data_IF_373833629527
#
_entry.id   IF_373833629527
#
_cell.length_a   1.000
_cell.length_b   1.000
_cell.length_c   1.000
_cell.angle_alpha   90.00
_cell.angle_beta   90.00
_cell.angle_gamma   90.00
#
_symmetry.space_group_name_H-M   'P 1'
#
loop_
_entity.id
_entity.type
_entity.pdbx_description
1 polymer ?
#
# COMPACT_ATOMS: atom_id res chain seq x y z
N UNK A 1 11.25 33.39 -22.70
CA UNK A 1 12.75 32.52 -23.32
C UNK A 1 13.18 31.14 -22.55
N UNK A 2 12.12 31.54 -21.00
CA UNK A 2 12.86 30.13 -20.25
C UNK A 2 12.08 28.28 -21.19
N UNK A 3 11.01 28.69 -21.57
CA UNK A 3 10.75 27.19 -22.24
C UNK A 3 11.49 26.96 -23.08
N UNK A 4 12.12 27.68 -23.72
CA UNK A 4 13.08 27.00 -24.84
C UNK A 4 14.68 26.29 -24.22
N UNK A 5 14.70 27.21 -23.46
CA UNK A 5 15.92 26.54 -22.20
C UNK A 5 15.34 25.39 -21.88
N UNK A 6 14.42 25.40 -21.59
CA UNK A 6 14.02 24.01 -21.05
C UNK A 6 13.88 23.05 -22.00
N UNK A 7 13.11 23.16 -23.03
CA UNK A 7 13.71 21.99 -24.20
C UNK A 7 14.66 21.79 -24.86
N UNK A 8 15.61 22.38 -24.67
CA UNK A 8 17.12 22.06 -24.75
C UNK A 8 17.72 21.89 -23.61
N UNK A 9 17.53 21.61 -22.47
CA UNK A 9 18.26 21.12 -21.34
C UNK A 9 17.67 19.87 -21.02
N UNK A 10 16.10 19.51 -21.82
CA UNK A 10 15.59 18.03 -21.91
C UNK A 10 16.38 17.22 -23.24
N UNK A 11 16.09 17.85 -23.82
CA UNK A 11 16.28 16.96 -25.51
C UNK A 11 17.69 16.77 -25.33
N UNK A 12 19.04 17.48 -24.97
CA UNK A 12 20.15 17.71 -24.85
C UNK A 12 20.36 17.64 -26.29
N UNK A 13 19.77 17.83 -27.33
CA UNK A 13 19.83 17.83 -28.55
C UNK A 13 21.37 18.39 -29.21
N UNK A 14 22.84 17.48 -29.40
CA UNK A 14 23.47 18.37 -29.85
C UNK A 14 23.07 19.43 -30.99
N UNK A 15 23.78 20.52 -30.84
CA UNK A 15 23.39 21.76 -31.77
C UNK A 15 24.42 21.21 -33.17
N UNK A 16 23.26 20.66 -33.99
CA UNK A 16 23.86 20.84 -35.45
C UNK A 16 24.51 21.80 -36.02
N UNK A 17 26.15 21.72 -36.18
CA UNK A 17 27.08 22.88 -36.29
C UNK A 17 26.14 23.23 -37.89
N UNK A 18 25.11 24.48 -37.95
CA UNK A 18 24.81 25.22 -39.03
C UNK A 18 26.19 25.60 -39.64
N UNK A 19 27.00 24.80 -40.99
CA UNK A 19 27.58 25.73 -41.96
C UNK A 19 27.41 27.01 -41.76
N UNK A 20 28.50 28.04 -41.81
CA UNK A 20 28.34 29.27 -41.56
C UNK A 20 27.64 29.97 -43.26
N UNK A 21 26.85 30.42 -42.72
CA UNK A 21 26.27 31.22 -43.87
C UNK A 21 27.19 31.86 -45.00
N UNK A 22 28.09 32.27 -45.77
CA UNK A 22 29.27 32.85 -46.06
C UNK A 22 28.85 34.29 -46.41
N UNK A 23 28.73 34.91 -45.84
CA UNK A 23 28.80 36.77 -45.63
C UNK A 23 30.20 36.47 -46.45
N UNK A 24 30.08 37.41 -47.23
CA UNK A 24 30.98 37.85 -48.56
C UNK A 24 31.46 39.12 -47.57
N UNK A 25 32.80 38.65 -47.50
CA UNK A 25 33.98 39.52 -46.71
C UNK A 25 35.50 39.09 -47.59
N UNK A 26 36.25 39.90 -47.87
CA UNK A 26 37.42 40.16 -48.40
C UNK A 26 38.31 38.70 -47.64
N UNK A 27 38.98 37.56 -47.98
CA UNK A 27 39.52 36.66 -47.51
C UNK A 27 41.49 37.78 -46.84
N UNK A 28 41.34 36.96 -45.68
CA UNK A 28 43.11 37.07 -45.32
C UNK A 28 43.37 35.87 -45.17
N UNK A 29 44.96 35.98 -45.43
CA UNK A 29 45.82 34.35 -45.84
C UNK A 29 45.89 33.71 -44.31
N UNK A 30 46.47 32.01 -44.75
CA UNK A 30 45.93 31.22 -43.90
C UNK A 30 47.88 31.18 -43.05
N UNK A 31 47.85 31.12 -41.54
CA UNK A 31 48.69 30.56 -40.90
C UNK A 31 48.31 29.44 -40.11
N UNK A 32 48.73 28.47 -40.55
CA UNK A 32 48.65 27.34 -40.33
C UNK A 32 48.99 27.35 -38.38
N UNK A 33 47.86 26.99 -37.54
CA UNK A 33 48.22 26.51 -36.20
C UNK A 33 48.04 25.06 -35.96
N UNK A 34 48.77 24.34 -35.86
CA UNK A 34 48.69 22.52 -35.49
C UNK A 34 47.78 22.56 -34.22
N UNK A 35 46.60 21.95 -34.56
CA UNK A 35 45.40 21.37 -33.59
C UNK A 35 45.96 20.38 -32.61
N UNK A 36 46.39 20.44 -31.60
CA UNK A 36 46.44 19.52 -30.73
C UNK A 36 44.86 18.63 -30.58
N UNK A 37 45.00 17.12 -30.53
CA UNK A 37 44.09 16.50 -30.58
C UNK A 37 43.46 16.46 -29.03
N UNK A 38 41.95 17.16 -29.29
CA UNK A 38 41.44 17.01 -27.69
C UNK A 38 41.09 16.16 -27.13
N UNK A 39 41.11 16.25 -25.75
CA UNK A 39 40.46 14.44 -24.72
C UNK A 39 39.63 14.51 -24.65
N UNK A 40 39.18 13.01 -24.84
CA UNK A 40 38.07 12.49 -24.07
C UNK A 40 36.89 13.02 -24.92
N UNK A 41 36.22 12.11 -25.30
CA UNK A 41 34.90 11.77 -25.64
C UNK A 41 34.04 11.44 -24.29
N UNK A 42 33.46 12.92 -23.74
CA UNK A 42 32.84 12.72 -22.83
C UNK A 42 31.47 12.66 -23.57
N UNK A 43 30.46 11.33 -23.65
CA UNK A 43 29.62 10.90 -23.81
C UNK A 43 28.96 11.86 -23.33
N UNK A 44 28.00 12.92 -24.31
CA UNK A 44 26.99 14.00 -23.38
C UNK A 44 25.85 13.40 -23.47
N UNK A 45 25.60 13.75 -21.83
CA UNK A 45 24.41 12.74 -21.02
C UNK A 45 22.91 12.63 -21.91
N UNK A 46 22.46 11.50 -22.84
CA UNK A 46 21.92 11.37 -23.71
C UNK A 46 20.11 12.08 -22.98
N UNK A 47 19.89 13.16 -23.43
CA UNK A 47 18.23 13.79 -23.49
C UNK A 47 17.09 12.72 -23.87
N UNK A 48 15.95 13.02 -23.54
CA UNK A 48 15.01 13.12 -23.77
C UNK A 48 13.91 13.50 -24.86
N UNK A 49 13.84 12.58 -26.00
CA UNK A 49 12.88 13.27 -27.09
C UNK A 49 14.10 13.67 -28.03
N UNK A 50 13.31 14.42 -28.92
CA UNK A 50 13.67 15.17 -30.10
C UNK A 50 13.00 16.78 -29.95
N UNK A 51 13.76 17.96 -30.64
CA UNK A 51 12.70 19.00 -30.90
C UNK A 51 11.27 18.99 -31.18
N UNK A 52 11.50 17.71 -32.22
CA UNK A 52 10.10 17.67 -32.91
C UNK A 52 8.74 16.98 -32.18
N UNK A 53 9.29 16.34 -30.78
CA UNK A 53 8.13 15.82 -30.16
C UNK A 53 7.73 16.70 -28.71
N UNK A 54 8.13 18.16 -29.13
CA UNK A 54 7.58 19.27 -28.46
C UNK A 54 6.41 20.19 -28.87
N UNK A 55 5.39 19.90 -28.23
CA UNK A 55 4.57 21.46 -28.56
C UNK A 55 4.37 22.24 -27.42
N UNK A 56 4.72 24.18 -28.01
CA UNK A 56 4.68 24.81 -26.70
C UNK A 56 3.07 25.73 -26.86
N UNK A 57 2.80 26.35 -25.83
CA UNK A 57 1.52 26.88 -25.48
C UNK A 57 0.55 26.26 -26.16
N UNK A 58 0.25 25.13 -25.64
CA UNK A 58 -1.03 24.21 -25.74
C UNK A 58 -1.64 24.99 -25.06
N UNK A 59 -3.24 25.06 -25.54
CA UNK A 59 -4.42 25.17 -24.83
C UNK A 59 -5.07 23.99 -24.29
N UNK A 60 -5.56 23.93 -23.59
CA UNK A 60 -6.15 23.02 -22.59
C UNK A 60 -7.46 23.12 -22.55
N UNK A 61 -8.80 23.20 -23.28
CA UNK A 61 -9.93 23.85 -23.44
C UNK A 61 -11.14 23.08 -22.41
N UNK A 62 -11.54 23.86 -21.56
CA UNK A 62 -12.79 23.34 -20.46
C UNK A 62 -13.90 23.93 -21.18
N UNK A 63 -15.27 22.88 -21.32
CA UNK A 63 -16.28 23.15 -21.69
C UNK A 63 -17.01 23.69 -20.36
N UNK A 64 -17.57 24.96 -20.79
CA UNK A 64 -18.69 25.85 -19.76
C UNK A 64 -19.82 26.42 -20.17
N UNK A 65 -20.68 26.27 -19.73
CA UNK A 65 -21.86 27.13 -19.82
C UNK A 65 -22.61 28.12 -20.24
N UNK A 66 -21.34 29.19 -20.43
CA UNK A 66 -21.55 30.50 -20.65
C UNK A 66 -20.10 31.07 -21.92
N UNK A 67 -20.07 29.61 -22.85
CA UNK A 67 -19.22 29.98 -23.85
C UNK A 67 -17.55 29.86 -23.24
N UNK A 68 -16.29 29.51 -24.56
CA UNK A 68 -15.31 29.32 -24.00
C UNK A 68 -14.31 30.38 -22.65
N UNK A 69 -14.64 30.38 -21.66
CA UNK A 69 -13.56 30.61 -20.69
C UNK A 69 -12.61 30.11 -21.14
N UNK A 70 -11.16 30.69 -20.83
CA UNK A 70 -9.90 30.16 -20.57
C UNK A 70 -9.70 28.85 -19.69
N UNK A 71 -9.11 27.83 -20.30
CA UNK A 71 -8.79 26.62 -20.17
C UNK A 71 -7.23 26.70 -19.32
N UNK A 72 -6.87 25.77 -18.86
CA UNK A 72 -5.33 25.77 -18.85
C UNK A 72 -4.96 25.96 -20.25
N UNK A 73 -3.63 26.48 -20.04
CA UNK A 73 -2.59 26.57 -21.46
C UNK A 73 -1.47 26.28 -20.78
N UNK A 74 -0.69 24.90 -21.48
CA UNK A 74 0.36 24.43 -21.02
C UNK A 74 1.76 25.16 -21.66
N UNK A 75 2.59 25.39 -20.69
CA UNK A 75 3.79 26.08 -21.82
C UNK A 75 4.28 25.12 -22.78
N UNK A 76 4.57 23.92 -22.47
CA UNK A 76 5.12 22.74 -23.44
C UNK A 76 4.31 21.55 -22.53
N UNK A 77 3.88 20.68 -24.02
CA UNK A 77 3.88 19.25 -23.95
C UNK A 77 4.76 18.30 -24.66
N UNK A 78 5.28 17.83 -24.02
CA UNK A 78 6.39 16.51 -24.50
C UNK A 78 6.00 14.79 -24.76
N UNK A 79 6.20 15.02 -26.14
CA UNK A 79 5.33 13.42 -26.22
C UNK A 79 7.09 12.41 -27.34
N UNK A 80 7.56 11.90 -25.85
CA UNK A 80 8.29 10.62 -26.31
C UNK A 80 8.57 9.66 -25.96
N UNK A 81 7.28 8.91 -26.58
CA UNK A 81 7.07 7.32 -26.28
C UNK A 81 8.65 6.49 -26.54
N UNK A 82 9.07 7.20 -27.78
CA UNK A 82 10.85 5.94 -28.27
C UNK A 82 11.53 6.44 -26.86
N UNK A 83 11.43 7.45 -25.98
CA UNK A 83 12.32 7.26 -24.67
C UNK A 83 11.61 6.69 -23.30
N UNK A 84 10.42 5.59 -23.64
CA UNK A 84 9.13 4.95 -22.39
C UNK A 84 8.65 6.30 -21.38
N UNK A 85 8.79 7.36 -22.07
CA UNK A 85 7.84 8.30 -21.71
C UNK A 85 6.48 8.65 -22.12
N UNK A 86 5.34 8.88 -20.78
CA UNK A 86 4.24 8.90 -20.88
C UNK A 86 3.84 10.33 -21.75
N UNK A 87 2.93 11.14 -21.91
CA UNK A 87 2.95 12.37 -22.60
C UNK A 87 3.30 13.19 -21.52
N UNK A 88 4.43 14.25 -21.41
CA UNK A 88 4.26 15.15 -20.07
C UNK A 88 3.99 16.62 -20.43
N UNK A 89 3.05 17.15 -19.63
CA UNK A 89 2.73 18.87 -19.31
C UNK A 89 4.23 19.10 -18.95
N UNK A 90 4.14 20.38 -19.23
CA UNK A 90 5.43 21.41 -18.59
C UNK A 90 4.55 22.59 -18.10
N UNK A 91 4.93 23.14 -17.10
CA UNK A 91 4.81 24.36 -17.08
C UNK A 91 6.63 25.20 -16.04
N UNK A 92 6.84 26.19 -16.83
CA UNK A 92 8.03 27.08 -16.48
C UNK A 92 7.81 28.06 -15.55
N UNK A 93 8.31 27.91 -14.36
CA UNK A 93 7.86 29.04 -13.47
C UNK A 93 9.20 29.84 -13.31
N UNK A 94 9.17 31.07 -13.80
CA UNK A 94 10.00 31.60 -13.90
C UNK A 94 10.17 32.86 -11.99
N UNK A 95 9.35 32.57 -11.10
CA UNK A 95 9.38 32.80 -9.96
C UNK A 95 8.96 34.17 -10.10
N UNK A 96 8.06 34.61 -11.19
CA UNK A 96 7.53 35.83 -11.02
C UNK A 96 5.91 35.99 -10.70
N UNK A 97 5.39 35.09 -10.35
CA UNK A 97 3.69 35.02 -10.41
C UNK A 97 3.90 34.51 -8.70
N UNK A 98 2.76 34.19 -7.92
CA UNK A 98 2.40 33.91 -6.78
C UNK A 98 2.74 31.89 -6.67
N UNK A 99 2.60 31.44 -5.75
CA UNK A 99 2.77 30.05 -5.85
C UNK A 99 1.40 29.72 -5.65
N UNK A 100 0.46 30.74 -5.19
CA UNK A 100 -0.96 30.33 -5.20
C UNK A 100 -1.57 30.05 -6.64
N UNK A 101 -0.99 31.68 -7.62
CA UNK A 101 -1.59 31.76 -8.88
C UNK A 101 -0.88 30.27 -9.55
N UNK A 102 0.50 30.08 -9.72
CA UNK A 102 1.11 28.55 -9.62
C UNK A 102 0.22 27.16 -9.71
N UNK A 103 -0.34 27.09 -8.42
CA UNK A 103 -1.04 25.88 -7.52
C UNK A 103 -2.56 25.91 -8.25
N UNK A 104 -3.59 27.33 -8.36
CA UNK A 104 -4.46 27.22 -9.17
C UNK A 104 -4.55 26.58 -10.72
N UNK A 105 -3.36 26.70 -11.35
CA UNK A 105 -3.18 26.36 -12.93
C UNK A 105 -3.14 24.43 -12.39
N UNK A 106 -3.20 23.67 -11.78
CA UNK A 106 -2.91 22.02 -11.36
C UNK A 106 -4.52 22.09 -11.05
N UNK A 107 -5.30 22.64 -9.99
CA UNK A 107 -6.91 22.68 -10.05
C UNK A 107 -7.50 22.30 -11.74
N UNK A 108 -6.99 23.68 -12.64
CA UNK A 108 -7.65 23.45 -13.91
C UNK A 108 -7.19 22.17 -14.83
N UNK A 109 -5.62 21.82 -14.21
CA UNK A 109 -5.39 20.74 -15.44
C UNK A 109 -6.20 19.38 -14.57
N UNK A 110 -6.13 19.48 -13.62
CA UNK A 110 -6.85 17.93 -13.04
C UNK A 110 -8.26 18.17 -13.58
N UNK A 111 -9.20 19.31 -13.41
CA UNK A 111 -10.71 19.50 -14.17
C UNK A 111 -10.22 19.16 -15.83
N UNK A 112 -9.57 19.21 -16.59
CA UNK A 112 -9.67 19.24 -17.62
C UNK A 112 -9.01 17.63 -17.97
N UNK A 113 -8.02 17.03 -16.84
CA UNK A 113 -7.78 15.56 -17.01
C UNK A 113 -8.96 14.72 -17.18
N UNK A 114 -9.62 14.96 -15.66
CA UNK A 114 -11.62 14.53 -15.82
C UNK A 114 -12.39 14.61 -16.76
N UNK A 115 -12.45 15.56 -18.09
CA UNK A 115 -13.49 15.19 -18.61
C UNK A 115 -13.23 14.33 -19.67
N UNK A 116 -14.18 13.85 -19.82
CA UNK A 116 -15.05 12.85 -20.61
C UNK A 116 -15.69 13.05 -21.56
N UNK A 117 -15.00 12.45 -22.95
CA UNK A 117 -16.06 11.98 -23.95
C UNK A 117 -16.78 10.80 -24.23
N UNK A 118 -17.43 10.64 -24.84
CA UNK A 118 -18.05 9.22 -25.24
C UNK A 118 -17.88 9.31 -26.68
N UNK A 119 -17.02 7.87 -26.89
CA UNK A 119 -17.13 7.83 -28.14
C UNK A 119 -18.11 6.85 -29.06
N UNK A 120 -18.01 6.57 -30.74
CA UNK A 120 -19.17 6.35 -31.19
C UNK A 120 -19.88 5.06 -30.80
N UNK A 121 -18.91 4.40 -30.30
CA UNK A 121 -19.54 2.70 -29.26
C UNK A 121 -20.16 2.92 -28.04
N UNK A 122 -20.23 4.32 -27.61
CA UNK A 122 -20.70 4.50 -25.96
C UNK A 122 -20.17 4.15 -25.12
N UNK A 123 -18.55 3.84 -25.35
CA UNK A 123 -17.88 4.32 -23.76
C UNK A 123 -17.31 5.21 -23.94
N UNK A 124 -16.79 5.82 -22.27
CA UNK A 124 -16.23 6.76 -21.98
C UNK A 124 -14.85 6.99 -21.95
N UNK A 125 -13.96 8.17 -21.95
CA UNK A 125 -13.19 8.15 -22.52
C UNK A 125 -12.56 9.24 -22.28
N UNK A 126 -11.22 9.55 -21.25
CA UNK A 126 -10.97 11.16 -21.16
C UNK A 126 -10.94 11.99 -22.20
N UNK A 127 -10.61 12.97 -22.22
CA UNK A 127 -10.82 13.64 -24.06
C UNK A 127 -9.32 13.88 -24.09
N UNK A 128 -8.44 14.13 -23.32
CA UNK A 128 -7.02 14.17 -23.86
C UNK A 128 -6.49 13.29 -24.28
N UNK A 129 -6.91 11.91 -23.76
CA UNK A 129 -6.52 10.32 -24.70
C UNK A 129 -6.82 10.63 -26.15
N UNK A 130 -7.79 11.28 -26.34
CA UNK A 130 -7.71 12.00 -27.97
C UNK A 130 -6.56 12.54 -28.96
N UNK A 131 -5.87 13.27 -28.09
CA UNK A 131 -4.88 13.82 -28.67
C UNK A 131 -3.85 13.36 -28.57
N UNK A 132 -3.53 12.50 -27.31
CA UNK A 132 -2.11 11.92 -26.77
C UNK A 132 -2.59 10.35 -26.21
N UNK A 133 -1.80 9.34 -27.40
CA UNK A 133 -2.11 8.28 -27.29
C UNK A 133 -1.41 7.85 -25.90
N UNK A 134 -2.29 6.35 -25.54
CA UNK A 134 -2.02 5.46 -24.11
C UNK A 134 -0.20 4.94 -24.11
N UNK A 135 0.36 5.03 -23.49
CA UNK A 135 1.65 4.83 -23.29
C UNK A 135 2.12 4.04 -22.02
N UNK A 136 0.54 2.94 -21.70
CA UNK A 136 -0.02 1.85 -21.24
C UNK A 136 0.14 2.24 -19.80
N UNK A 137 0.35 3.05 -19.17
CA UNK A 137 0.23 3.63 -18.02
C UNK A 137 -1.13 4.14 -17.45
N UNK A 138 -1.64 4.02 -16.46
CA UNK A 138 -2.82 4.20 -15.93
C UNK A 138 -3.16 6.00 -15.34
N UNK A 139 -4.34 5.94 -15.17
CA UNK A 139 -4.25 7.67 -14.31
C UNK A 139 -4.09 8.66 -15.30
N UNK A 140 -4.03 10.03 -14.87
CA UNK A 140 -3.61 11.14 -15.46
C UNK A 140 -2.61 11.15 -15.67
N UNK A 141 -1.96 12.32 -16.39
CA UNK A 141 -0.73 12.50 -17.02
C UNK A 141 0.27 13.44 -16.25
N UNK A 142 1.57 13.47 -16.43
CA UNK A 142 1.99 13.68 -15.04
C UNK A 142 2.30 15.11 -15.71
N UNK A 143 2.72 16.18 -14.47
CA UNK A 143 2.40 17.41 -14.56
C UNK A 143 4.25 17.89 -14.33
N UNK A 144 4.79 18.58 -15.01
CA UNK A 144 5.66 18.83 -14.39
C UNK A 144 6.37 20.43 -14.21
N UNK A 145 6.88 20.72 -13.42
CA UNK A 145 7.23 22.37 -13.02
C UNK A 145 8.82 22.69 -13.30
N UNK A 146 9.26 23.53 -14.33
CA UNK A 146 10.56 23.41 -14.19
C UNK A 146 10.85 24.77 -13.94
N UNK A 147 11.32 25.31 -11.92
CA UNK A 147 11.83 26.25 -11.72
C UNK A 147 12.96 27.08 -12.55
N UNK A 148 12.90 27.97 -12.96
CA UNK A 148 13.83 29.01 -13.47
C UNK A 148 14.01 30.00 -12.47
N UNK A 149 13.99 30.25 -11.45
CA UNK A 149 14.21 31.47 -10.33
C UNK A 149 15.10 32.57 -10.96
N UNK A 150 16.13 32.36 -12.03
CA UNK A 150 17.65 33.14 -12.51
C UNK A 150 18.31 33.74 -11.40
N UNK A 151 18.67 35.09 -11.25
CA UNK A 151 19.03 35.59 -10.49
C UNK A 151 18.62 36.30 -9.08
N UNK A 152 16.88 36.15 -9.06
CA UNK A 152 15.98 37.03 -8.27
C UNK A 152 15.89 35.92 -7.23
N UNK A 153 15.98 34.98 -6.96
CA UNK A 153 15.52 33.78 -6.27
C UNK A 153 16.53 32.85 -5.63
N UNK A 154 17.03 33.32 -4.17
CA UNK A 154 17.83 32.39 -3.95
C UNK A 154 17.77 31.21 -3.41
N UNK A 155 18.29 29.85 -3.27
CA UNK A 155 18.14 28.81 -3.07
C UNK A 155 17.17 28.44 -2.16
N UNK A 156 17.21 29.06 -0.63
CA UNK A 156 16.26 28.93 0.50
C UNK A 156 14.93 29.32 -0.13
N UNK A 157 14.88 30.43 -0.89
CA UNK A 157 13.61 31.09 -1.19
C UNK A 157 12.90 30.71 -2.28
N UNK A 158 13.46 29.53 -3.21
CA UNK A 158 12.91 28.72 -4.38
C UNK A 158 12.73 27.20 -3.06
N UNK A 159 13.27 26.97 -2.48
CA UNK A 159 12.91 25.76 -1.50
C UNK A 159 11.82 26.25 -0.59
N UNK A 160 11.85 26.97 -0.45
CA UNK A 160 10.21 27.35 0.58
C UNK A 160 9.14 27.52 -0.79
N UNK A 161 9.19 28.51 -1.82
CA UNK A 161 8.39 28.25 -2.74
C UNK A 161 7.74 26.91 -3.23
N UNK A 162 8.78 25.60 -3.57
CA UNK A 162 8.32 24.83 -4.27
C UNK A 162 7.68 23.82 -2.75
N UNK A 163 7.97 24.07 -1.47
CA UNK A 163 6.64 23.82 -0.23
C UNK A 163 5.58 24.11 -0.53
N UNK A 164 5.66 25.14 -0.62
CA UNK A 164 4.69 26.26 -0.83
C UNK A 164 3.70 25.71 -1.46
N UNK A 165 3.73 25.29 -2.87
CA UNK A 165 3.47 25.01 -3.76
C UNK A 165 2.75 23.52 -4.19
N UNK A 166 3.61 22.52 -3.73
CA UNK A 166 3.46 21.67 -2.83
C UNK A 166 2.67 21.02 -1.85
N UNK A 167 2.01 22.35 -1.14
CA UNK A 167 1.20 22.14 -0.21
C UNK A 167 -0.46 22.20 -0.49
N UNK A 168 0.08 23.83 -1.27
CA UNK A 168 -1.43 24.02 -1.55
C UNK A 168 -1.81 23.34 -2.85
N UNK A 169 -0.77 22.29 -3.46
CA UNK A 169 -1.67 21.16 -4.68
C UNK A 169 -2.00 20.13 -4.32
N UNK A 170 -2.00 19.73 -2.52
CA UNK A 170 -2.02 18.41 -2.06
C UNK A 170 -3.27 17.84 -2.49
N UNK A 171 -4.02 18.36 -2.89
CA UNK A 171 -5.63 17.86 -3.17
C UNK A 171 -5.55 17.57 -4.60
N UNK A 172 -4.63 17.44 -5.30
CA UNK A 172 -4.35 17.14 -6.72
C UNK A 172 -3.06 16.50 -6.88
N UNK A 173 -2.42 16.13 -6.05
CA UNK A 173 -1.22 14.91 -6.35
C UNK A 173 -1.49 13.64 -5.07
N UNK A 174 -1.70 14.21 -3.51
CA UNK A 174 -1.76 13.28 -3.05
C UNK A 174 -2.25 12.04 -2.86
N UNK A 175 -3.31 11.16 -3.60
CA UNK A 175 -4.37 10.40 -4.05
C UNK A 175 -5.40 10.38 -2.82
N UNK A 176 -5.90 9.21 -2.97
CA UNK A 176 -6.97 8.67 -1.47
C UNK A 176 -6.10 7.94 -0.73
N UNK A 177 -6.57 7.87 0.17
CA UNK A 177 -6.25 6.85 1.39
C UNK A 177 -7.28 6.01 1.46
N UNK A 178 -7.17 4.44 1.28
CA UNK A 178 -8.58 3.45 1.64
C UNK A 178 -7.47 2.46 2.31
N UNK A 179 -8.44 2.74 3.56
CA UNK A 179 -8.39 1.70 4.72
C UNK A 179 -8.57 0.16 4.15
N UNK A 180 -7.67 -0.73 4.15
CA UNK A 180 -7.85 -1.81 3.41
C UNK A 180 -7.11 -3.46 4.97
N UNK A 181 -8.24 -3.77 5.27
CA UNK A 181 -7.86 -4.72 6.87
C UNK A 181 -8.21 -3.66 8.00
N UNK A 182 -9.14 -4.31 8.57
CA UNK A 182 -10.04 -3.91 10.04
C UNK A 182 -11.43 -3.99 10.14
N UNK A 183 -11.27 -5.34 10.61
CA UNK A 183 -12.93 -5.43 11.11
C UNK A 183 -12.71 -5.31 12.72
N UNK A 184 -13.63 -4.92 13.78
CA UNK A 184 -13.33 -4.64 15.09
C UNK A 184 -12.11 -5.58 15.85
N UNK A 185 -11.22 -5.52 16.16
CA UNK A 185 -10.19 -6.06 16.97
C UNK A 185 -8.38 -6.05 16.30
N UNK A 186 -8.38 -5.45 14.86
CA UNK A 186 -7.31 -5.84 14.15
C UNK A 186 -6.28 -4.76 14.92
N UNK A 187 -5.18 -5.22 15.27
CA UNK A 187 -4.01 -3.83 16.01
C UNK A 187 -3.52 -2.68 14.91
N UNK A 188 -3.20 -3.29 13.65
CA UNK A 188 -3.09 -1.82 12.31
C UNK A 188 -3.77 -1.79 11.34
N UNK A 189 -4.10 0.20 11.23
CA UNK A 189 -4.98 -0.36 10.38
C UNK A 189 -4.28 -0.22 8.74
N UNK A 190 -4.14 -0.75 8.37
CA UNK A 190 -3.26 -0.83 6.69
C UNK A 190 -4.09 -0.56 6.11
N UNK A 191 -3.52 -0.33 4.82
CA UNK A 191 -4.14 0.59 3.48
C UNK A 191 -3.47 0.62 2.16
N UNK A 192 -3.95 1.33 1.51
CA UNK A 192 -2.93 2.03 0.26
C UNK A 192 -3.60 3.46 0.10
N UNK A 193 -2.74 3.76 -1.34
CA UNK A 193 -3.13 4.89 -1.87
C UNK A 193 -3.58 4.92 -3.12
N UNK A 194 -5.02 5.35 -3.62
CA UNK A 194 -5.08 5.30 -5.25
C UNK A 194 -4.76 6.54 -5.69
N UNK A 195 -4.41 6.67 -6.79
CA UNK A 195 -3.90 7.88 -7.69
C UNK A 195 -4.49 7.52 -9.00
N UNK A 196 -5.35 6.92 -8.74
CA UNK A 196 -6.41 7.05 -10.25
C UNK A 196 -7.23 8.53 -10.95
N UNK A 197 -7.39 9.53 -9.86
CA UNK A 197 -7.30 10.39 -9.64
C UNK A 197 -6.60 11.64 -9.52
N UNK A 198 -5.45 11.46 -9.07
CA UNK A 198 -4.67 12.30 -8.57
C UNK A 198 -3.72 12.75 -10.36
N UNK A 199 -2.85 13.45 -9.86
CA UNK A 199 -2.02 14.11 -11.14
C UNK A 199 -0.44 13.70 -10.26
N UNK A 200 0.19 13.32 -11.46
CA UNK A 200 1.64 13.17 -11.09
C UNK A 200 2.15 14.63 -11.10
N UNK A 201 2.54 15.37 -9.81
CA UNK A 201 2.91 16.27 -9.85
C UNK A 201 4.50 16.06 -9.56
N UNK A 202 5.39 16.77 -10.58
CA UNK A 202 7.41 16.70 -10.34
C UNK A 202 7.43 17.79 -10.53
N UNK A 203 8.57 18.24 -9.80
CA UNK A 203 9.33 19.37 -9.10
C UNK A 203 10.78 18.85 -10.28
N UNK A 204 10.99 20.30 -10.75
CA UNK A 204 12.82 20.41 -11.39
C UNK A 204 13.04 21.60 -11.42
N UNK A 205 14.50 21.91 -11.19
CA UNK A 205 15.27 23.37 -11.84
C UNK A 205 15.65 23.22 -13.31
N UNK A 206 15.94 24.22 -14.19
CA UNK A 206 16.49 24.58 -14.79
C UNK A 206 18.20 24.41 -14.75
N UNK A 207 18.73 24.37 -13.67
CA UNK A 207 20.17 24.17 -13.18
C UNK A 207 20.49 22.99 -13.41
N UNK A 208 19.50 21.87 -12.45
CA UNK A 208 19.65 20.36 -12.59
C UNK A 208 19.36 19.85 -13.77
N UNK A 209 18.53 20.46 -14.25
CA UNK A 209 18.75 19.67 -15.94
C UNK A 209 19.89 20.60 -16.56
N UNK A 210 20.41 21.30 -17.21
CA UNK A 210 21.31 21.51 -17.30
C UNK A 210 22.80 20.99 -17.23
N UNK A 211 22.84 20.67 -15.73
CA UNK A 211 24.08 20.40 -15.14
C UNK A 211 24.08 18.91 -15.60
N UNK A 212 22.79 17.82 -14.93
CA UNK A 212 22.91 16.76 -14.98
C UNK A 212 22.05 16.00 -15.63
N UNK A 213 21.21 16.32 -16.41
CA UNK A 213 20.52 16.21 -17.32
C UNK A 213 19.46 15.37 -17.06
N UNK A 214 18.37 14.71 -17.83
CA UNK A 214 17.10 14.73 -17.58
C UNK A 214 16.54 13.15 -17.16
N UNK A 215 17.73 12.59 -17.70
CA UNK A 215 17.69 10.74 -17.34
C UNK A 215 18.43 10.97 -16.12
N UNK A 216 19.47 11.58 -15.05
CA UNK A 216 19.41 12.04 -13.91
C UNK A 216 18.45 11.82 -12.88
N UNK A 217 18.54 11.98 -11.34
CA UNK A 217 18.09 11.81 -10.31
C UNK A 217 17.45 13.70 -10.23
N UNK A 218 17.15 14.16 -10.70
CA UNK A 218 16.54 15.27 -10.94
C UNK A 218 15.00 15.84 -11.07
N UNK A 219 14.58 14.80 -10.42
CA UNK A 219 13.26 15.17 -10.77
C UNK A 219 12.51 14.69 -9.20
N UNK A 220 11.89 15.69 -8.81
CA UNK A 220 11.16 15.94 -7.06
C UNK A 220 9.75 15.51 -7.77
N UNK A 221 9.25 14.17 -6.89
CA UNK A 221 7.77 14.01 -7.48
C UNK A 221 6.93 14.26 -5.64
N UNK A 222 6.20 15.19 -6.12
CA UNK A 222 5.03 15.70 -4.97
C UNK A 222 4.39 14.54 -4.08
N UNK A 223 4.96 14.27 -2.71
CA UNK A 223 4.33 13.05 -1.87
C UNK A 223 5.51 12.29 -1.85
N UNK A 224 6.74 12.25 -2.65
CA UNK A 224 7.71 11.58 -2.52
C UNK A 224 8.88 12.21 -1.63
N UNK A 225 9.85 11.89 -0.97
CA UNK A 225 10.63 12.34 -0.12
C UNK A 225 12.32 12.40 -0.30
N UNK A 226 12.67 12.50 -1.81
CA UNK A 226 13.47 12.43 -2.35
C UNK A 226 13.92 12.78 -3.95
N UNK A 227 15.27 13.32 -4.61
CA UNK A 227 15.26 12.88 -5.75
C UNK A 227 15.39 11.83 -6.50
N UNK A 228 14.84 11.82 -7.98
CA UNK A 228 14.77 10.77 -7.91
C UNK A 228 14.61 10.87 -9.77
N UNK A 229 15.38 9.71 -10.46
CA UNK A 229 14.58 9.49 -12.07
C UNK A 229 13.62 9.75 -12.23
N UNK A 230 13.17 10.04 -13.45
CA UNK A 230 11.87 10.03 -14.19
C UNK A 230 10.90 9.08 -14.24
N UNK A 231 11.60 7.93 -13.94
CA UNK A 231 11.17 6.41 -14.34
C UNK A 231 10.40 6.31 -12.79
N UNK A 232 11.16 6.30 -11.83
CA UNK A 232 11.11 6.10 -10.58
C UNK A 232 10.11 7.25 -9.85
N UNK A 233 10.44 8.47 -10.24
CA UNK A 233 9.33 9.41 -9.48
C UNK A 233 8.25 9.50 -10.18
N UNK A 234 7.58 8.53 -11.45
CA UNK A 234 6.41 8.25 -11.89
C UNK A 234 5.60 7.15 -11.90
N UNK A 235 6.52 6.01 -10.48
CA UNK A 235 5.95 4.94 -9.78
C UNK A 235 5.14 5.49 -8.46
N UNK A 236 4.46 4.42 -8.01
CA UNK A 236 3.60 4.98 -6.88
C UNK A 236 3.71 3.35 -6.01
N UNK A 237 4.92 3.75 -5.22
CA UNK A 237 4.96 2.99 -4.14
C UNK A 237 3.82 2.26 -3.18
N UNK A 238 2.95 3.17 -2.98
CA UNK A 238 2.15 2.50 -1.87
C UNK A 238 0.97 2.48 -2.44
N UNK A 239 0.80 1.93 -3.74
CA UNK A 239 -0.31 2.10 -4.23
C UNK A 239 -1.43 0.10 -4.05
N UNK A 240 -2.47 0.31 -4.49
CA UNK A 240 -3.34 -0.93 -4.25
C UNK A 240 -2.39 -2.33 -4.47
N UNK A 241 -1.39 -2.53 -5.49
CA UNK A 241 -1.10 -3.63 -6.43
C UNK A 241 0.12 -3.73 -4.80
N UNK A 242 1.04 -2.66 -3.99
CA UNK A 242 1.98 -2.83 -3.82
C UNK A 242 1.30 -3.46 -1.88
N UNK A 243 -0.03 -2.55 -1.87
CA UNK A 243 -0.86 -3.47 -0.50
C UNK A 243 -0.76 -4.72 -0.75
N UNK A 244 -1.68 -5.12 -2.51
CA UNK A 244 -1.93 -6.41 -2.42
C UNK A 244 -0.64 -7.66 -2.05
N UNK A 245 0.23 -7.30 -2.60
CA UNK A 245 1.83 -7.80 -2.27
C UNK A 245 1.72 -8.10 -0.93
N UNK A 246 1.95 -7.10 0.11
CA UNK A 246 2.25 -7.35 0.95
C UNK A 246 0.82 -8.14 2.21
N UNK A 247 -0.52 -8.26 1.44
CA UNK A 247 -1.50 -8.82 1.87
C UNK A 247 -1.21 -10.11 1.99
N UNK A 248 -0.91 -10.55 0.78
CA UNK A 248 -0.78 -12.03 -0.03
C UNK A 248 0.89 -12.72 0.78
N UNK A 249 1.80 -11.98 0.89
CA UNK A 249 2.55 -12.31 1.80
C UNK A 249 1.97 -12.79 3.32
N UNK A 250 1.70 -11.75 3.79
CA UNK A 250 0.75 -12.38 5.29
C UNK A 250 0.24 -13.12 5.71
N UNK A 251 -0.79 -13.54 4.77
CA UNK A 251 -1.67 -14.75 4.02
C UNK A 251 -0.97 -15.90 4.44
N UNK A 252 0.27 -16.11 3.25
CA UNK A 252 1.52 -17.21 3.22
C UNK A 252 1.88 -17.44 4.49
N UNK A 253 2.47 -16.83 5.07
CA UNK A 253 2.82 -16.50 6.58
C UNK A 253 1.95 -17.73 7.50
N UNK A 254 0.97 -16.62 7.54
CA UNK A 254 -0.79 -17.54 8.44
C UNK A 254 -0.86 -18.58 8.17
N UNK A 255 -0.49 -18.67 6.53
CA UNK A 255 -0.64 -20.22 5.81
C UNK A 255 -0.14 -21.66 6.57
N UNK A 256 1.60 -20.58 6.27
CA UNK A 256 2.93 -21.68 6.81
C UNK A 256 2.51 -22.01 8.39
N UNK A 257 2.11 -21.12 9.20
CA UNK A 257 1.92 -20.90 10.97
C UNK A 257 0.75 -21.84 11.20
N UNK A 258 -0.05 -21.83 10.54
CA UNK A 258 -1.20 -23.01 10.45
C UNK A 258 -0.94 -23.97 9.82
N UNK A 259 0.27 -24.56 9.04
CA UNK A 259 0.61 -25.83 9.02
C UNK A 259 1.62 -26.10 9.96
N UNK A 260 2.29 -25.31 10.13
CA UNK A 260 3.38 -25.87 11.39
C UNK A 260 2.00 -26.27 12.76
N UNK A 261 1.78 -25.36 13.05
CA UNK A 261 0.58 -25.76 14.35
C UNK A 261 0.13 -26.92 13.87
N UNK A 262 -0.58 -27.21 12.67
CA UNK A 262 -1.05 -28.77 12.28
C UNK A 262 -0.68 -29.73 12.37
N UNK A 263 0.94 -29.56 12.36
CA UNK A 263 1.95 -30.91 12.00
C UNK A 263 2.13 -30.87 13.48
N UNK A 264 2.56 -29.81 14.04
CA UNK A 264 2.46 -30.26 16.12
C UNK A 264 1.57 -30.82 16.55
N UNK A 265 0.51 -30.39 16.57
CA UNK A 265 -0.46 -31.08 16.53
C UNK A 265 -0.77 -32.02 15.95
N UNK A 266 -0.57 -32.63 14.95
CA UNK A 266 -0.86 -33.71 14.33
C UNK A 266 0.08 -35.03 15.31
N UNK A 267 1.45 -34.58 15.68
CA UNK A 267 2.24 -35.50 15.80
C UNK A 267 2.22 -35.58 17.69
N UNK A 268 1.55 -34.20 17.87
CA UNK A 268 0.96 -34.20 19.77
C UNK A 268 0.33 -35.33 19.54
N UNK A 269 -1.03 -35.30 19.08
CA UNK A 269 -2.11 -36.36 19.02
C UNK A 269 -1.87 -37.75 18.71
N UNK A 270 -0.67 -38.02 18.38
CA UNK A 270 0.03 -39.81 17.76
C UNK A 270 1.23 -40.06 18.92
N UNK A 271 1.42 -39.08 19.73
CA UNK A 271 2.17 -39.44 20.43
C UNK A 271 1.12 -39.76 22.33
N UNK A 272 -0.05 -38.61 22.10
CA UNK A 272 -1.36 -39.28 23.19
C UNK A 272 -1.56 -40.17 22.72
N UNK A 273 -2.01 -40.87 21.46
CA UNK A 273 -1.95 -42.03 21.39
C UNK A 273 -1.28 -43.17 21.60
N UNK A 274 0.17 -43.27 21.76
CA UNK A 274 1.07 -44.00 22.13
C UNK A 274 1.38 -43.98 23.54
N UNK A 275 0.81 -43.25 24.48
CA UNK A 275 1.01 -43.48 25.55
C UNK A 275 -0.37 -44.62 25.89
N UNK A 276 0.42 -45.95 26.63
CA UNK A 276 0.06 -46.49 28.00
C UNK A 276 -1.52 -45.62 28.57
N UNK A 277 -2.14 -46.11 28.41
CA UNK A 277 -3.55 -45.41 29.67
C UNK A 277 -2.84 -45.57 30.96
N UNK A 278 -3.28 -44.60 31.78
CA UNK A 278 -2.32 -44.39 33.46
C UNK A 278 -3.41 -45.91 33.76
N UNK A 279 -2.20 -46.98 34.63
CA UNK A 279 -2.66 -47.92 35.45
C UNK A 279 -3.56 -47.63 36.06
N UNK A 280 -4.94 -47.95 36.41
CA UNK A 280 -6.28 -47.72 36.81
C UNK A 280 -5.67 -47.55 38.48
N UNK A 281 -5.56 -46.27 39.10
CA UNK A 281 -5.32 -45.74 40.11
C UNK A 281 -6.01 -47.09 40.78
N UNK A 282 -4.54 -47.79 41.76
CA UNK A 282 -5.59 -48.62 42.86
C UNK A 282 -7.06 -48.26 43.46
N UNK A 283 -7.80 -49.01 43.25
CA UNK A 283 -9.52 -48.36 43.49
C UNK A 283 -9.36 -48.05 45.22
N UNK A 284 -9.58 -46.91 46.08
CA UNK A 284 -9.11 -47.00 46.97
C UNK A 284 -9.90 -47.99 48.15
N UNK A 285 -8.79 -48.58 48.64
CA UNK A 285 -9.39 -49.92 49.59
C UNK A 285 -10.34 -49.09 50.53
N UNK A 286 -11.70 -49.69 49.99
CA UNK A 286 -12.66 -48.91 50.75
C UNK A 286 -12.36 -49.17 52.30
N UNK A 287 -12.03 -48.23 53.44
CA UNK A 287 -11.77 -48.76 54.68
C UNK A 287 -13.12 -49.47 55.21
N UNK A 288 -13.18 -50.13 55.79
CA UNK A 288 -14.05 -50.88 56.45
C UNK A 288 -14.98 -50.65 57.58
N UNK A 289 -16.59 -50.68 57.17
CA UNK A 289 -17.59 -49.90 57.85
C UNK A 289 -16.91 -50.06 59.41
N UNK A 290 -16.95 -48.61 60.66
CA UNK A 290 -16.30 -48.93 62.08
C UNK A 290 -17.39 -49.10 62.83
N UNK A 291 -18.43 -49.98 62.60
CA UNK A 291 -19.51 -50.51 63.00
C UNK A 291 -19.84 -51.84 62.70
N UNK A 292 -19.70 -52.20 61.41
CA UNK A 292 -19.98 -53.88 61.01
C UNK A 292 -18.59 -54.80 60.67
N UNK A 293 -17.45 -53.62 60.10
CA UNK A 293 -16.33 -53.85 59.60
C UNK A 293 -16.68 -54.74 58.20
N UNK A 294 -17.64 -54.67 57.20
CA UNK A 294 -17.74 -55.35 56.09
C UNK A 294 -17.06 -54.66 55.04
N UNK A 295 -16.91 -54.59 53.81
CA UNK A 295 -16.35 -54.58 52.83
C UNK A 295 -17.43 -53.09 52.44
N UNK A 296 -17.13 -51.70 52.37
CA UNK A 296 -18.37 -50.64 51.42
C UNK A 296 -18.28 -51.01 50.34
N UNK A 297 -18.36 -52.47 49.73
CA UNK A 297 -18.56 -52.66 48.26
C UNK A 297 -19.88 -52.04 47.49
N UNK A 298 -20.00 -50.73 47.18
CA UNK A 298 -20.68 -50.08 46.37
C UNK A 298 -20.64 -48.70 46.31
N UNK A 299 -19.62 -48.04 45.06
CA UNK A 299 -19.31 -46.78 44.74
C UNK A 299 -21.13 -46.10 45.13
N UNK A 300 -20.48 -44.92 45.22
CA UNK A 300 -21.82 -43.65 45.97
C UNK A 300 -21.93 -43.27 44.14
N UNK A 301 -22.96 -43.94 44.28
CA UNK A 301 -24.36 -43.56 43.25
C UNK A 301 -23.95 -44.11 41.18
N UNK A 302 -24.65 -45.02 41.14
CA UNK A 302 -25.40 -45.26 40.31
C UNK A 302 -25.92 -47.07 40.51
N UNK A 303 -27.03 -47.21 39.82
CA UNK A 303 -28.47 -48.24 39.53
C UNK A 303 -27.95 -49.93 39.64
N UNK A 304 -28.84 -50.45 40.44
CA UNK A 304 -28.80 -51.80 40.98
C UNK A 304 -29.56 -52.51 39.81
N UNK A 305 -28.22 -53.34 38.69
CA UNK A 305 -29.26 -54.48 38.00
C UNK A 305 -27.83 -55.47 37.74
N UNK A 306 -27.06 -55.62 38.75
CA UNK A 306 -26.36 -56.94 38.58
C UNK A 306 -25.37 -57.72 39.74
N UNK A 307 -26.18 -58.08 40.43
CA UNK A 307 -26.15 -58.26 41.82
C UNK A 307 -25.11 -58.34 42.87
N UNK A 308 -24.77 -57.05 43.64
CA UNK A 308 -24.00 -57.54 44.67
C UNK A 308 -25.51 -57.22 46.17
N UNK A 309 -24.91 -57.56 47.04
CA UNK A 309 -26.05 -57.72 47.96
C UNK A 309 -27.12 -56.59 48.06
N UNK A 310 -28.16 -56.74 47.94
CA UNK A 310 -29.88 -55.47 48.30
C UNK A 310 -29.59 -54.46 49.05
N UNK A 311 -28.82 -53.82 49.41
CA UNK A 311 -28.50 -53.31 50.83
C UNK A 311 -27.48 -52.11 50.79
N UNK A 312 -26.53 -52.60 50.61
CA UNK A 312 -25.45 -51.54 50.46
C UNK A 312 -24.36 -50.72 51.85
N UNK A 313 -25.83 -50.31 52.30
CA UNK A 313 -25.11 -49.33 53.19
C UNK A 313 -24.81 -49.85 54.66
N UNK A 314 -25.30 -51.31 55.02
CA UNK A 314 -24.80 -52.11 55.94
C UNK A 314 -24.31 -52.62 55.17
N UNK A 315 -22.75 -53.17 55.41
CA UNK A 315 -22.37 -54.53 55.38
C UNK A 315 -23.55 -55.28 55.75
N UNK A 316 -24.11 -56.62 55.47
CA UNK A 316 -25.59 -57.03 55.39
C UNK A 316 -25.71 -57.03 56.71
N UNK A 317 -24.98 -57.33 58.02
CA UNK A 317 -24.97 -56.79 59.65
C UNK A 317 -25.41 -55.91 60.12
N UNK A 318 -25.40 -55.02 59.34
CA UNK A 318 -25.88 -53.61 60.16
C UNK A 318 -27.33 -53.31 59.61
N UNK A 319 -27.90 -54.19 58.56
CA UNK A 319 -29.18 -54.28 58.00
C UNK A 319 -30.09 -55.15 59.00
N UNK A 320 -29.60 -55.83 60.09
CA UNK A 320 -30.34 -57.10 60.68
C UNK A 320 -31.03 -55.58 62.08
N UNK A 321 -30.17 -55.20 62.78
CA UNK A 321 -30.12 -54.08 63.22
C UNK A 321 -32.00 -53.37 63.07
N UNK A 322 -31.78 -52.46 61.75
CA UNK A 322 -32.85 -51.95 61.63
C UNK A 322 -33.68 -53.17 61.36
N UNK A 323 -34.26 -54.14 61.12
CA UNK A 323 -35.28 -55.60 60.92
C UNK A 323 -35.70 -55.29 62.42
N UNK A 324 -34.61 -54.98 63.36
CA UNK A 324 -35.68 -55.00 64.73
C UNK A 324 -36.30 -53.74 65.45
N UNK A 325 -35.86 -52.60 64.21
CA UNK A 325 -36.62 -51.33 64.98
C UNK A 325 -38.25 -51.01 64.71
N UNK A 326 -38.42 -52.09 63.57
CA UNK A 326 -39.90 -52.04 63.63
C UNK A 326 -40.73 -53.45 63.81
N UNK A 327 -41.65 -53.29 64.83
CA UNK A 327 -42.34 -54.53 65.34
C UNK A 327 -43.22 -55.17 64.49
N UNK A 328 -42.75 -56.81 64.14
CA UNK A 328 -43.78 -57.49 63.67
C UNK A 328 -45.02 -57.88 64.28
N UNK A 329 -45.96 -57.79 63.37
CA UNK A 329 -47.66 -58.07 63.01
C UNK A 329 -47.89 -58.39 64.81
N UNK A 330 -47.14 -59.87 65.14
CA UNK A 330 -46.85 -60.66 66.53
C UNK A 330 -46.57 -59.65 67.91
N UNK A 331 -45.84 -58.62 67.65
CA UNK A 331 -45.55 -57.59 68.41
C UNK A 331 -46.59 -56.46 68.57
N UNK A 332 -47.27 -56.19 67.83
CA UNK A 332 -48.26 -55.11 67.33
C UNK A 332 -49.62 -56.16 68.28
N UNK A 333 -50.04 -56.83 68.68
CA UNK A 333 -51.17 -58.33 68.67
C UNK A 333 -50.63 -57.92 70.34
N UNK A 334 -49.47 -58.63 70.99
CA UNK A 334 -49.14 -58.56 72.39
C UNK A 334 -48.39 -57.41 73.35
N UNK A 335 -47.92 -56.44 72.52
CA UNK A 335 -47.14 -55.55 73.41
C UNK A 335 -46.11 -55.67 73.39
N UNK A 336 -45.02 -54.52 73.22
CA UNK A 336 -44.04 -54.84 73.23
C UNK A 336 -43.41 -54.49 74.67
N UNK A 337 -42.73 -55.67 75.41
CA UNK A 337 -42.08 -55.55 77.08
C UNK A 337 -41.07 -54.28 77.53
N UNK A 338 -41.10 -53.35 78.07
CA UNK A 338 -40.66 -52.17 77.90
C UNK A 338 -39.22 -52.40 78.24
N UNK A 339 -38.09 -52.00 77.72
CA UNK A 339 -37.06 -51.92 78.02
C UNK A 339 -36.56 -50.61 78.28
N UNK A 340 -36.23 -50.23 80.01
CA UNK A 340 -35.92 -49.11 80.99
C UNK A 340 -34.22 -49.12 80.83
N UNK A 341 -33.81 -47.82 79.96
CA UNK A 341 -32.77 -47.24 80.07
C UNK A 341 -31.52 -48.03 79.36
#
# INVERSE_FOLDING_TARGET
MAVNETVIAVTRTPATATRPVPRQQPAPTPTATEQAPAPGLVLEAQGMGWIGSWSTEVPLSLPTSRGNRAGVRADAVLQAPEAGLPVLFVEVDNCTESADTLAAKFEKYLRYFRLKSKNPLGSESPVWRTQYPSTRREGHPPVVVVFNPGTRTGPQALKNRMNTVMELTRLVWSGSYHVAGGGYGAEERDGYYDYADAIPLLFTTLDRLQTSGPRDAVWWRCGHGQWETLPDALTNPADHDAWYARDEQRRRQRDEERQRQHQEWTVEKERWAQEPDPEPEPAPEAAPCERCKGPITGPLGYDLEVAPPEDGRHCPSCRTDLRQQYPTLRQAVFGRRPRSK
#
